data_IF_818495239784
#
_entry.id   IF_818495239784
#
_cell.length_a   1.000
_cell.length_b   1.000
_cell.length_c   1.000
_cell.angle_alpha   90.00
_cell.angle_beta   90.00
_cell.angle_gamma   90.00
#
_symmetry.space_group_name_H-M   'P 1'
#
loop_
_entity.id
_entity.type
_entity.pdbx_description
1 polymer ?
#
# COMPACT_ATOMS: atom_id res chain seq x y z
N UNK A 1 26.30 3.06 -17.55
CA UNK A 1 25.05 4.19 -16.76
C UNK A 1 24.22 3.34 -15.76
N UNK A 2 24.06 4.07 -15.15
CA UNK A 2 23.38 3.72 -13.79
C UNK A 2 22.05 3.34 -14.24
N UNK A 3 21.40 2.27 -13.63
CA UNK A 3 20.38 1.52 -13.95
C UNK A 3 19.04 2.05 -12.41
N UNK A 4 17.88 2.00 -12.54
CA UNK A 4 16.61 2.02 -11.45
C UNK A 4 16.04 0.62 -11.78
N UNK A 5 15.94 0.48 -10.24
CA UNK A 5 15.61 -0.97 -9.96
C UNK A 5 14.49 -1.03 -9.15
N UNK A 6 13.29 -1.14 -9.79
CA UNK A 6 11.88 -1.08 -8.63
C UNK A 6 11.65 -2.46 -8.20
N UNK A 7 11.34 -2.85 -6.96
CA UNK A 7 11.27 -4.11 -6.25
C UNK A 7 9.78 -4.19 -5.77
N UNK A 8 9.11 -5.09 -5.92
CA UNK A 8 7.65 -5.60 -5.11
C UNK A 8 8.41 -5.89 -4.03
N UNK A 9 7.70 -5.97 -2.31
CA UNK A 9 7.89 -6.38 -1.27
C UNK A 9 7.27 -8.00 -1.29
N UNK A 10 5.85 -8.51 -1.18
CA UNK A 10 5.29 -9.41 -1.09
C UNK A 10 5.64 -10.34 -2.29
N UNK A 11 6.21 -11.52 -1.74
CA UNK A 11 6.51 -12.36 -3.02
C UNK A 11 7.84 -12.31 -4.17
N UNK A 12 8.32 -11.06 -3.51
CA UNK A 12 9.51 -10.33 -4.27
C UNK A 12 11.15 -10.04 -3.49
N UNK A 13 10.80 -9.72 -2.65
CA UNK A 13 11.65 -9.26 -1.40
C UNK A 13 11.48 -10.23 -1.05
N UNK A 14 10.31 -11.25 -0.01
CA UNK A 14 10.56 -11.70 1.24
C UNK A 14 9.61 -12.57 0.43
N UNK A 15 8.77 -13.93 1.30
CA UNK A 15 8.19 -14.91 1.23
C UNK A 15 6.67 -14.85 2.26
N UNK A 16 5.82 -15.78 2.26
CA UNK A 16 5.08 -15.47 2.80
C UNK A 16 4.99 -15.81 4.03
N UNK A 17 6.14 -15.76 4.57
CA UNK A 17 6.70 -15.27 6.18
C UNK A 17 7.31 -14.20 6.55
N UNK A 18 7.33 -13.40 5.71
CA UNK A 18 7.97 -11.89 5.51
C UNK A 18 9.45 -11.95 5.52
N UNK A 19 10.18 -13.42 5.64
CA UNK A 19 11.32 -13.80 5.35
C UNK A 19 12.33 -13.21 4.34
N UNK A 20 13.42 -12.26 4.56
CA UNK A 20 13.84 -12.03 3.38
C UNK A 20 15.13 -12.85 3.15
N UNK A 21 15.48 -13.14 1.79
CA UNK A 21 16.47 -14.66 1.92
C UNK A 21 17.97 -13.28 1.81
N UNK A 22 19.03 -14.30 2.14
CA UNK A 22 20.31 -13.63 2.21
C UNK A 22 20.50 -13.26 0.39
N UNK A 23 20.42 -14.05 -0.43
CA UNK A 23 20.43 -13.83 -1.65
C UNK A 23 20.27 -12.47 -2.26
N UNK A 24 18.90 -12.11 -1.46
CA UNK A 24 18.06 -10.44 -1.92
C UNK A 24 19.02 -9.97 -0.97
N UNK A 25 19.74 -9.78 -0.09
CA UNK A 25 20.46 -8.60 1.12
C UNK A 25 21.98 -8.60 -0.24
N UNK A 26 22.37 -9.56 -0.27
CA UNK A 26 23.40 -9.58 -1.81
C UNK A 26 23.18 -8.64 -2.81
N UNK A 27 21.68 -9.43 -3.33
CA UNK A 27 21.80 -8.99 -4.91
C UNK A 27 21.48 -7.21 -4.51
N UNK A 28 20.48 -6.64 -3.53
CA UNK A 28 20.44 -5.78 -3.62
C UNK A 28 21.82 -4.58 -3.41
N UNK A 29 22.59 -5.48 -2.42
CA UNK A 29 24.09 -4.79 -1.68
C UNK A 29 24.62 -4.38 -2.82
N UNK A 30 24.98 -5.64 -4.09
CA UNK A 30 25.50 -5.29 -4.65
C UNK A 30 24.91 -4.37 -6.22
N UNK A 31 23.94 -4.19 -6.21
CA UNK A 31 23.46 -3.04 -7.56
C UNK A 31 23.62 -2.55 -7.01
N UNK A 32 23.47 -1.49 -5.40
CA UNK A 32 24.13 -0.35 -4.62
C UNK A 32 25.72 0.21 -5.27
N UNK A 33 26.38 -1.27 -4.89
CA UNK A 33 27.79 -0.91 -4.95
C UNK A 33 27.86 -0.35 -6.69
N UNK A 34 27.50 -0.97 -7.40
CA UNK A 34 28.11 -1.03 -8.83
C UNK A 34 26.79 0.60 -9.30
N UNK A 35 26.56 1.37 -8.39
CA UNK A 35 25.91 2.73 -8.55
C UNK A 35 25.00 2.83 -9.09
N UNK A 36 24.56 1.36 -9.21
CA UNK A 36 22.85 1.88 -9.17
C UNK A 36 21.83 2.08 -8.21
N UNK A 37 20.38 2.67 -8.30
CA UNK A 37 19.33 2.97 -7.85
C UNK A 37 18.36 1.94 -7.75
N UNK A 38 18.03 1.56 -6.29
CA UNK A 38 17.00 0.55 -5.85
C UNK A 38 15.71 1.35 -4.71
N UNK A 39 14.58 0.98 -5.30
CA UNK A 39 13.54 1.31 -5.04
C UNK A 39 12.48 0.40 -4.53
N UNK A 40 11.86 0.34 -2.71
CA UNK A 40 10.62 -0.20 -3.11
C UNK A 40 9.57 -0.09 -3.82
N UNK A 41 8.41 -1.08 -4.39
CA UNK A 41 7.48 -0.13 -5.47
C UNK A 41 6.38 -1.59 -4.62
N UNK A 42 5.00 -0.83 -3.95
CA UNK A 42 4.54 -1.74 -3.37
C UNK A 42 3.39 -1.08 -3.27
N UNK A 43 2.45 -1.98 -2.90
CA UNK A 43 0.58 -2.05 -3.17
C UNK A 43 0.36 -1.60 -1.48
N UNK A 44 1.33 -2.32 -0.62
CA UNK A 44 1.24 -1.78 0.89
C UNK A 44 1.04 -0.13 1.32
N UNK A 45 -0.16 0.71 1.96
CA UNK A 45 0.47 1.78 2.53
C UNK A 45 1.82 1.96 3.11
N UNK A 46 2.16 3.10 3.33
CA UNK A 46 3.64 3.06 3.87
C UNK A 46 3.35 2.97 5.20
N UNK A 47 2.47 3.19 6.07
CA UNK A 47 2.33 3.37 7.62
C UNK A 47 2.97 1.39 7.87
N UNK A 48 1.99 0.79 7.31
CA UNK A 48 2.27 -0.87 7.46
C UNK A 48 3.95 -1.22 6.62
N UNK A 49 4.77 -0.63 6.27
CA UNK A 49 6.27 -0.62 5.75
C UNK A 49 7.11 -0.77 6.90
N UNK A 50 7.07 -1.27 7.89
CA UNK A 50 7.81 -1.39 8.91
C UNK A 50 9.03 -2.43 9.83
N UNK A 51 9.13 -3.42 8.49
CA UNK A 51 10.26 -4.61 9.12
C UNK A 51 11.89 -3.48 9.06
N UNK A 52 12.37 -2.95 9.92
CA UNK A 52 13.65 -2.52 10.16
C UNK A 52 14.26 -3.45 9.28
N UNK A 53 14.83 -4.67 9.35
CA UNK A 53 15.58 -5.74 8.14
C UNK A 53 14.91 -5.16 6.84
N UNK A 54 13.83 -4.70 6.09
CA UNK A 54 13.43 -4.16 4.70
C UNK A 54 14.17 -2.95 4.42
N UNK A 55 14.00 -1.98 5.33
CA UNK A 55 14.50 -0.58 5.72
C UNK A 55 15.66 -0.37 6.07
N UNK A 56 16.88 -0.92 6.18
CA UNK A 56 18.15 -1.42 6.15
C UNK A 56 18.51 -1.75 5.25
N UNK A 57 18.02 -2.63 4.17
CA UNK A 57 18.72 -2.90 2.89
C UNK A 57 19.47 -2.02 2.61
N UNK A 58 18.93 -0.54 2.54
CA UNK A 58 19.88 0.10 1.75
C UNK A 58 19.24 1.04 0.13
N UNK A 59 17.86 0.62 0.33
CA UNK A 59 17.15 1.31 -0.53
C UNK A 59 17.25 2.99 -0.76
N UNK A 60 16.96 3.66 -2.08
CA UNK A 60 17.04 4.99 -2.29
C UNK A 60 15.67 5.58 -1.73
N UNK A 61 14.84 5.18 -1.67
CA UNK A 61 13.21 5.29 -1.35
C UNK A 61 12.50 4.26 -1.78
N UNK A 62 10.50 4.54 -0.99
CA UNK A 62 9.89 3.89 -1.32
C UNK A 62 8.65 4.72 -2.07
N UNK A 63 7.78 3.98 -2.94
CA UNK A 63 6.45 4.18 -3.45
C UNK A 63 5.61 2.92 -3.10
N UNK A 64 5.02 3.63 -2.14
CA UNK A 64 4.08 2.64 -1.17
C UNK A 64 2.33 2.89 -1.65
N UNK A 65 1.10 2.28 -1.21
CA UNK A 65 -0.12 2.53 -1.84
C UNK A 65 -0.22 2.94 -3.20
N UNK A 66 0.01 1.98 -4.03
CA UNK A 66 0.14 1.70 -5.35
C UNK A 66 0.53 2.85 -5.94
N UNK A 67 1.11 3.62 -5.53
CA UNK A 67 2.06 4.82 -6.46
C UNK A 67 1.45 6.29 -5.78
N UNK A 68 0.51 6.16 -4.48
CA UNK A 68 -0.15 7.04 -4.20
C UNK A 68 0.51 8.04 -3.37
N UNK A 69 1.46 7.25 -3.24
CA UNK A 69 2.86 7.74 -1.51
C UNK A 69 4.60 7.57 -2.15
N UNK A 70 5.58 8.26 -2.52
CA UNK A 70 6.76 8.48 -2.23
C UNK A 70 7.36 9.39 -1.58
N UNK A 71 8.72 8.13 -1.13
CA UNK A 71 9.26 9.09 -0.26
C UNK A 71 10.98 8.54 -0.41
N UNK A 72 11.53 9.84 -0.65
CA UNK A 72 13.13 9.58 -1.10
C UNK A 72 14.20 9.84 -0.02
N UNK A 73 15.04 9.40 0.28
CA UNK A 73 15.93 9.96 1.82
C UNK A 73 15.58 10.15 2.94
N UNK A 74 14.09 9.43 3.60
CA UNK A 74 13.24 9.72 4.28
C UNK A 74 12.55 11.38 4.21
N UNK A 75 12.41 11.53 3.29
CA UNK A 75 11.35 12.81 3.08
C UNK A 75 10.53 12.49 2.18
N UNK A 76 9.23 12.75 2.51
CA UNK A 76 7.73 12.59 1.55
C UNK A 76 7.93 13.37 0.41
N UNK A 77 8.32 13.05 -0.68
CA UNK A 77 8.27 13.87 -2.05
C UNK A 77 6.95 13.95 -3.16
N UNK A 78 5.84 12.99 -2.78
CA UNK A 78 4.68 12.73 -2.84
C UNK A 78 3.59 12.16 -2.70
N UNK A 79 2.47 12.62 -2.36
CA UNK A 79 1.52 12.07 -1.88
C UNK A 79 0.28 12.32 -1.73
N UNK A 80 -0.86 11.41 -2.22
CA UNK A 80 -1.74 11.83 -2.62
C UNK A 80 -3.07 11.40 -1.54
N UNK A 81 -3.46 11.78 -0.75
CA UNK A 81 -4.74 11.57 -0.13
C UNK A 81 -6.27 11.55 -0.34
N UNK A 82 -6.76 10.91 -0.08
CA UNK A 82 -8.04 10.54 -0.51
C UNK A 82 -9.11 12.35 0.28
N UNK A 83 -9.67 12.91 -0.43
CA UNK A 83 -10.43 13.97 0.17
C UNK A 83 -11.34 13.52 1.41
N UNK A 84 -11.18 14.50 2.30
CA UNK A 84 -12.22 14.25 3.61
C UNK A 84 -13.26 14.15 3.24
N UNK A 85 -13.78 14.48 2.37
CA UNK A 85 -15.59 13.92 1.68
C UNK A 85 -15.69 12.65 0.98
N UNK A 86 -14.77 12.10 0.56
CA UNK A 86 -14.65 10.98 0.11
C UNK A 86 -14.56 10.09 1.29
N UNK A 87 -13.43 10.34 2.30
CA UNK A 87 -13.13 9.63 3.35
C UNK A 87 -14.44 8.79 4.24
N UNK A 88 -15.11 10.17 4.28
CA UNK A 88 -16.41 10.16 4.97
C UNK A 88 -17.80 9.41 3.91
N UNK A 89 -17.53 9.48 2.83
CA UNK A 89 -18.49 8.98 1.77
C UNK A 89 -17.88 7.34 2.32
N UNK A 90 -16.83 6.78 2.46
CA UNK A 90 -16.56 5.48 2.54
C UNK A 90 -16.65 4.65 3.56
N UNK A 91 -16.85 5.69 4.75
CA UNK A 91 -16.99 5.02 6.16
C UNK A 91 -18.70 5.25 6.21
N UNK A 92 -18.81 5.80 5.51
CA UNK A 92 -20.90 6.26 5.58
C UNK A 92 -21.10 4.75 4.55
N UNK A 93 -21.09 4.53 3.15
CA UNK A 93 -21.44 3.42 2.32
C UNK A 93 -21.02 1.91 3.20
N UNK A 94 -19.64 1.51 3.37
CA UNK A 94 -19.47 0.82 3.86
C UNK A 94 -20.31 0.11 5.07
N UNK A 95 -20.37 1.05 6.15
CA UNK A 95 -21.05 0.63 6.88
C UNK A 95 -22.55 0.79 6.91
N UNK A 96 -23.62 1.44 5.57
CA UNK A 96 -24.34 0.87 5.22
C UNK A 96 -24.63 -0.67 4.59
N UNK A 97 -23.56 -0.59 4.00
CA UNK A 97 -23.49 -2.00 3.68
C UNK A 97 -23.40 -3.38 4.26
N UNK A 98 -22.66 -3.08 5.65
CA UNK A 98 -22.43 -4.07 6.21
C UNK A 98 -20.75 -4.86 5.64
N UNK A 99 -20.40 -3.79 5.01
CA UNK A 99 -19.14 -4.09 4.71
C UNK A 99 -17.52 -3.37 5.75
N UNK A 100 -16.91 -4.63 6.80
CA UNK A 100 -16.11 -4.06 7.14
C UNK A 100 -14.60 -3.51 6.95
N UNK A 101 -14.26 -2.28 7.59
CA UNK A 101 -13.58 -1.70 6.22
C UNK A 101 -12.27 -1.59 7.21
N UNK A 102 -10.83 -1.61 6.29
CA UNK A 102 -9.37 -0.79 6.96
C UNK A 102 -9.12 0.22 5.92
N UNK A 103 -9.11 1.64 6.56
CA UNK A 103 -8.81 2.71 6.21
C UNK A 103 -6.99 2.98 6.22
N UNK A 104 -6.33 2.89 5.12
CA UNK A 104 -4.91 2.64 5.25
C UNK A 104 -4.12 4.17 4.81
N UNK A 105 -3.37 4.53 5.62
CA UNK A 105 -2.72 5.69 5.88
C UNK A 105 -1.17 5.98 5.21
N UNK A 106 -0.39 6.69 5.41
CA UNK A 106 1.06 6.90 4.96
C UNK A 106 1.52 6.72 7.02
N UNK A 107 0.97 7.08 8.05
CA UNK A 107 1.04 7.14 8.70
C UNK A 107 0.45 6.14 9.94
N UNK A 108 -0.97 6.45 9.93
CA UNK A 108 -1.66 5.75 10.69
C UNK A 108 -2.81 5.12 9.84
N UNK A 109 -3.48 3.82 10.53
CA UNK A 109 -4.56 3.34 9.85
C UNK A 109 -6.14 3.13 10.79
N UNK A 110 -6.73 3.36 10.39
CA UNK A 110 -8.30 3.06 10.90
C UNK A 110 -8.84 1.85 10.36
N UNK A 111 -9.51 1.44 11.54
CA UNK A 111 -10.12 0.05 11.39
C UNK A 111 -11.71 -0.50 12.07
N UNK A 112 -12.65 -1.08 10.85
CA UNK A 112 -14.20 -1.28 12.05
C UNK A 112 -13.88 -1.83 13.17
N UNK A 113 -14.31 -1.59 14.09
CA UNK A 113 -14.55 -2.40 15.17
C UNK A 113 -15.33 -3.27 15.28
N UNK A 114 -16.57 -3.87 14.28
CA UNK A 114 -17.14 -4.54 13.64
C UNK A 114 -17.11 -5.66 12.71
N UNK A 115 -17.03 -6.54 12.70
CA UNK A 115 -16.82 -7.26 11.54
C UNK A 115 -15.46 -8.39 11.06
N UNK A 116 -14.89 -7.79 12.10
CA UNK A 116 -13.03 -8.47 12.27
C UNK A 116 -13.10 -9.61 13.30
N UNK A 117 -14.01 -9.87 13.78
CA UNK A 117 -14.01 -10.67 15.28
C UNK A 117 -12.95 -12.10 14.62
N UNK A 118 -11.82 -11.86 15.51
CA UNK A 118 -10.96 -13.22 15.36
C UNK A 118 -10.30 -13.23 14.42
N UNK A 119 -10.38 -12.15 13.13
CA UNK A 119 -9.33 -11.96 12.16
C UNK A 119 -7.94 -11.68 12.50
N UNK A 120 -7.09 -12.58 11.64
CA UNK A 120 -5.52 -12.70 12.12
C UNK A 120 -4.92 -11.81 11.47
N UNK A 121 -5.02 -11.06 10.14
CA UNK A 121 -4.73 -10.07 9.82
C UNK A 121 -4.90 -8.61 10.64
N UNK A 122 -6.31 -8.44 10.90
CA UNK A 122 -6.70 -7.13 11.78
C UNK A 122 -5.58 -7.53 13.41
N UNK A 123 -5.74 -8.36 13.93
CA UNK A 123 -4.64 -8.37 14.97
C UNK A 123 -3.72 -8.52 14.47
N UNK A 124 -2.77 -8.75 13.43
CA UNK A 124 -1.27 -8.47 12.87
C UNK A 124 -1.59 -7.16 12.80
N UNK A 125 -2.50 -6.22 12.54
CA UNK A 125 -2.37 -4.87 12.49
C UNK A 125 -2.30 -3.98 13.16
N UNK A 126 -3.26 -4.34 14.68
CA UNK A 126 -2.66 -3.82 15.72
C UNK A 126 -2.10 -4.15 16.54
N UNK A 127 -1.21 -5.38 16.59
CA UNK A 127 0.20 -5.45 16.96
C UNK A 127 1.46 -5.01 16.37
N UNK A 128 1.57 -4.84 14.98
CA UNK A 128 2.10 -3.88 14.24
C UNK A 128 2.37 -2.55 14.12
N UNK A 129 0.95 -2.22 14.28
CA UNK A 129 1.02 -0.69 14.35
C UNK A 129 0.92 -0.17 15.26
N UNK A 130 0.25 -0.75 16.25
CA UNK A 130 0.52 -0.10 18.07
C UNK A 130 -0.23 0.97 18.15
N UNK A 131 -0.04 2.53 18.03
CA UNK A 131 -0.42 3.76 18.45
C UNK A 131 -0.77 4.40 17.41
N UNK A 132 -0.47 3.57 16.52
CA UNK A 132 -0.81 4.33 14.88
C UNK A 132 -2.04 3.09 14.35
N UNK A 133 -3.16 2.15 15.08
CA UNK A 133 -3.91 1.90 14.57
C UNK A 133 -4.93 2.18 15.16
N UNK A 134 -6.05 2.17 14.86
CA UNK A 134 -7.21 3.43 15.23
C UNK A 134 -8.29 2.71 14.96
N UNK A 135 -9.16 2.95 15.91
CA UNK A 135 -10.44 2.09 16.03
C UNK A 135 -11.58 3.52 14.82
N UNK A 136 -12.02 3.30 14.22
CA UNK A 136 -13.35 4.34 13.17
C UNK A 136 -14.26 5.15 14.32
N UNK A 137 -14.48 4.12 15.33
CA UNK A 137 -16.04 4.06 15.74
C UNK A 137 -15.63 5.28 16.99
N UNK A 138 -15.74 6.52 16.65
CA UNK A 138 -15.33 7.31 18.05
C UNK A 138 -14.41 8.06 18.24
N UNK A 139 -13.34 7.44 16.90
CA UNK A 139 -12.40 8.73 16.38
C UNK A 139 -12.70 9.89 16.29
N UNK A 140 -12.08 11.33 16.58
CA UNK A 140 -12.97 12.87 16.59
C UNK A 140 -11.35 13.12 15.72
N UNK A 141 -10.01 12.56 15.69
CA UNK A 141 -8.89 13.15 15.07
C UNK A 141 -9.23 13.05 13.43
N UNK A 142 -8.31 13.78 12.90
CA UNK A 142 -8.10 14.00 11.33
C UNK A 142 -7.89 12.19 10.42
N UNK A 143 -8.90 11.95 9.26
CA UNK A 143 -8.47 10.93 8.62
C UNK A 143 -7.75 11.47 7.72
N UNK A 144 -6.69 10.60 7.35
CA UNK A 144 -5.97 10.87 5.93
C UNK A 144 -5.33 9.36 5.40
N UNK A 145 -6.14 9.04 4.83
CA UNK A 145 -5.67 8.05 3.69
C UNK A 145 -5.10 7.80 2.40
N UNK A 146 -4.11 7.06 1.89
CA UNK A 146 -4.52 6.82 0.28
C UNK A 146 -5.37 5.85 -0.53
N UNK A 147 -5.33 4.94 0.06
CA UNK A 147 -6.50 3.51 0.19
C UNK A 147 -6.82 3.16 1.09
N UNK A 148 -7.95 2.12 0.70
CA UNK A 148 -8.64 1.20 1.83
C UNK A 148 -9.02 -0.11 1.28
N UNK A 149 -9.11 -1.08 2.40
CA UNK A 149 -9.39 -2.46 1.58
C UNK A 149 -10.63 -2.69 2.96
N UNK A 150 -11.17 -3.87 2.38
CA UNK A 150 -12.75 -4.05 3.05
C UNK A 150 -13.30 -5.38 2.91
N UNK A 151 -13.50 -6.33 3.60
CA UNK A 151 -13.92 -7.70 3.60
C UNK A 151 -15.57 -7.66 3.51
N UNK A 152 -15.76 -8.95 2.49
CA UNK A 152 -17.46 -9.37 1.95
C UNK A 152 -17.60 -10.20 3.39
N UNK A 153 -18.50 -9.89 4.14
CA UNK A 153 -19.22 -10.81 4.94
C UNK A 153 -20.95 -11.40 4.74
N UNK A 154 -21.12 -12.18 5.57
CA UNK A 154 -22.45 -12.20 5.64
C UNK A 154 -23.48 -10.73 5.68
N UNK A 155 -24.29 -10.76 4.75
CA UNK A 155 -25.25 -9.62 4.25
C UNK A 155 -24.82 -8.15 3.96
N UNK A 156 -23.58 -8.63 3.31
CA UNK A 156 -22.72 -7.40 2.51
C UNK A 156 -23.68 -7.06 1.62
N UNK A 157 -24.14 -5.91 1.40
CA UNK A 157 -24.73 -5.51 0.12
C UNK A 157 -23.17 -5.38 -1.34
N UNK A 158 -22.90 -6.21 -1.53
CA UNK A 158 -21.74 -6.02 -1.98
C UNK A 158 -21.41 -5.12 -3.73
N UNK A 159 -22.97 -5.38 -4.12
CA UNK A 159 -23.35 -4.88 -5.34
C UNK A 159 -23.23 -3.53 -5.41
N UNK A 160 -23.88 -2.54 -4.35
CA UNK A 160 -23.91 -1.61 -3.83
C UNK A 160 -22.88 -0.59 -3.86
N UNK A 161 -21.82 -1.28 -3.15
CA UNK A 161 -20.17 -0.76 -2.64
C UNK A 161 -19.87 -0.40 -4.38
N UNK A 162 -19.66 -1.36 -5.07
CA UNK A 162 -19.02 -1.64 -6.28
C UNK A 162 -19.92 -0.35 -7.18
N UNK A 163 -20.88 -0.30 -7.42
CA UNK A 163 -21.81 0.73 -8.42
C UNK A 163 -21.21 1.97 -7.02
N UNK A 164 -21.62 2.25 -6.44
CA UNK A 164 -20.98 3.57 -5.17
C UNK A 164 -19.50 4.07 -5.35
N UNK A 165 -18.69 3.38 -5.47
CA UNK A 165 -17.13 3.38 -6.31
C UNK A 165 -16.57 3.02 -7.30
N UNK A 166 -17.31 2.76 -8.32
CA UNK A 166 -17.03 2.12 -9.46
C UNK A 166 -16.48 3.11 -10.37
N UNK A 167 -17.02 4.52 -9.70
CA UNK A 167 -15.99 5.95 -10.73
C UNK A 167 -15.11 6.26 -10.29
N UNK A 168 -14.86 6.19 -8.92
CA UNK A 168 -13.78 6.56 -8.59
C UNK A 168 -12.13 5.86 -8.08
N UNK A 169 -12.61 4.25 -7.99
CA UNK A 169 -11.51 3.72 -7.70
C UNK A 169 -11.48 2.78 -8.52
N UNK A 170 -10.33 2.04 -9.05
CA UNK A 170 -9.69 0.38 -9.14
C UNK A 170 -10.06 -0.34 -8.33
N UNK A 171 -11.31 -1.20 -8.60
CA UNK A 171 -11.96 -2.50 -6.93
C UNK A 171 -11.14 -3.63 -7.61
N UNK A 172 -10.07 -4.33 -6.55
CA UNK A 172 -9.27 -5.27 -7.26
C UNK A 172 -9.91 -6.48 -5.76
N UNK A 173 -10.39 -7.45 -6.26
CA UNK A 173 -11.01 -8.91 -5.62
C UNK A 173 -9.71 -9.38 -5.64
N UNK A 174 -9.50 -9.70 -4.00
CA UNK A 174 -8.50 -10.87 -3.53
C UNK A 174 -8.88 -12.02 -3.18
N UNK A 175 -8.29 -13.20 -2.75
CA UNK A 175 -8.93 -14.35 -2.11
C UNK A 175 -8.98 -13.77 -0.77
N UNK A 176 -10.07 -14.86 0.11
CA UNK A 176 -10.95 -14.81 1.11
C UNK A 176 -11.62 -13.73 1.42
N UNK A 177 -12.36 -12.91 0.56
CA UNK A 177 -13.61 -11.90 0.10
C UNK A 177 -12.63 -10.74 0.57
N UNK A 178 -11.78 -10.63 0.61
CA UNK A 178 -10.89 -9.01 0.69
C UNK A 178 -10.81 -8.18 -0.87
N UNK A 179 -11.40 -7.23 -0.71
CA UNK A 179 -11.52 -6.15 -1.78
C UNK A 179 -10.28 -4.94 -1.34
N UNK A 180 -9.67 -4.94 -2.24
CA UNK A 180 -9.11 -3.37 -2.20
C UNK A 180 -9.61 -2.68 -3.31
N UNK A 181 -9.33 -1.13 -2.77
CA UNK A 181 -10.23 -0.20 -3.34
C UNK A 181 -8.99 0.86 -3.47
N UNK A 182 -8.28 1.31 -5.22
CA UNK A 182 -7.30 1.51 -5.17
C UNK A 182 -7.94 2.65 -5.98
N UNK A 183 -7.48 4.61 -5.58
CA UNK A 183 -7.95 5.52 -6.55
C UNK A 183 -8.01 4.92 -7.92
N UNK A 184 -8.67 5.36 -8.70
CA UNK A 184 -8.42 5.47 -10.19
C UNK A 184 -7.14 6.30 -11.18
N UNK A 185 -6.75 5.78 -11.94
CA UNK A 185 -5.24 7.03 -12.15
C UNK A 185 -3.79 6.21 -11.54
N UNK A 186 -4.10 5.93 -10.18
CA UNK A 186 -2.75 5.18 -9.61
C UNK A 186 -2.55 3.69 -9.82
N UNK A 187 -1.53 3.43 -9.84
CA UNK A 187 -0.84 2.27 -9.83
C UNK A 187 0.61 1.96 -9.65
N UNK A 188 1.21 0.86 -9.20
CA UNK A 188 3.01 0.94 -9.19
C UNK A 188 3.92 1.86 -10.13
N UNK A 189 2.98 1.04 -11.83
CA UNK A 189 3.57 1.88 -12.73
C UNK A 189 3.34 3.49 -12.85
N UNK A 190 2.45 4.03 -12.24
CA UNK A 190 2.07 5.43 -12.53
C UNK A 190 3.49 6.09 -11.21
N UNK A 191 3.31 5.60 -10.21
CA UNK A 191 4.26 5.63 -9.13
C UNK A 191 5.67 5.90 -9.83
N UNK A 192 6.08 5.15 -10.39
CA UNK A 192 7.50 4.92 -10.80
C UNK A 192 7.46 5.77 -12.25
N UNK A 193 6.75 6.10 -13.06
CA UNK A 193 6.34 6.91 -14.22
C UNK A 193 6.54 8.72 -13.15
N UNK A 194 5.82 8.85 -12.44
CA UNK A 194 5.97 10.23 -11.58
C UNK A 194 7.71 10.38 -11.05
N UNK A 195 8.06 9.09 -10.14
CA UNK A 195 9.46 9.06 -9.71
C UNK A 195 10.52 9.32 -10.72
N UNK A 196 10.72 8.55 -12.09
CA UNK A 196 11.42 8.80 -13.07
C UNK A 196 11.52 10.21 -13.46
N UNK A 197 10.52 10.65 -13.66
CA UNK A 197 9.79 11.80 -14.40
C UNK A 197 10.72 12.92 -13.40
N UNK A 198 10.61 13.23 -12.07
CA UNK A 198 10.97 13.56 -10.87
C UNK A 198 12.55 13.67 -10.68
N UNK A 199 13.25 12.82 -11.01
CA UNK A 199 14.63 12.32 -11.06
C UNK A 199 15.45 12.42 -12.39
N UNK A 200 14.63 13.24 -13.22
CA UNK A 200 15.32 13.15 -14.69
C UNK A 200 15.60 11.70 -15.22
N UNK A 201 15.20 10.42 -15.07
CA UNK A 201 15.38 8.82 -15.05
C UNK A 201 14.44 8.66 -16.56
N UNK A 202 15.87 8.19 -17.36
CA UNK A 202 15.07 7.55 -18.47
C UNK A 202 14.16 6.19 -18.12
N UNK A 203 12.64 5.76 -18.85
CA UNK A 203 12.16 4.53 -18.28
C UNK A 203 12.42 3.76 -18.88
N UNK A 204 13.80 3.64 -19.88
CA UNK A 204 14.47 2.16 -20.69
C UNK A 204 15.73 2.31 -19.95
N UNK A 205 16.29 3.01 -18.67
CA UNK A 205 16.84 2.84 -18.10
C UNK A 205 16.58 1.86 -16.75
N UNK A 206 15.31 1.66 -16.61
CA UNK A 206 14.59 1.02 -15.66
C UNK A 206 13.77 -0.44 -15.62
N UNK A 207 13.92 -0.85 -14.60
CA UNK A 207 13.46 -2.77 -14.48
C UNK A 207 12.66 -2.63 -13.54
N UNK A 208 11.62 -3.46 -13.44
CA UNK A 208 10.67 -3.49 -12.20
C UNK A 208 11.05 -5.11 -11.99
N UNK A 209 10.83 -5.61 -10.70
CA UNK A 209 10.78 -6.89 -10.32
C UNK A 209 9.83 -6.90 -9.33
N UNK A 210 8.64 -7.93 -9.79
CA UNK A 210 7.86 -8.31 -8.88
C UNK A 210 6.77 -9.75 -9.65
N UNK A 211 5.72 -10.06 -8.83
CA UNK A 211 5.77 -11.33 -8.98
C UNK A 211 3.68 -11.70 -9.10
N UNK A 212 3.22 -10.36 -9.21
CA UNK A 212 1.79 -10.55 -9.47
C UNK A 212 1.53 -9.57 -10.62
N UNK A 213 0.01 -9.14 -10.56
CA UNK A 213 -0.52 -8.80 -11.52
C UNK A 213 -0.39 -7.07 -11.60
N UNK A 214 -0.21 -6.59 -10.66
CA UNK A 214 0.04 -5.19 -10.56
C UNK A 214 1.57 -4.98 -10.44
N UNK A 215 1.92 -5.50 -10.92
CA UNK A 215 3.54 -5.36 -11.24
C UNK A 215 3.57 -4.81 -12.70
N UNK A 216 2.42 -5.16 -13.64
CA UNK A 216 2.98 -4.98 -14.97
C UNK A 216 2.30 -3.40 -15.37
#
# INVERSE_FOLDING_TARGET
MSKTVFFDIDGTIWDDDMVIPESTLEAVAALKANGHLAFICTGRARASVRSEKLLNMGFDGIIAACGNYIEMDGKVIYENDLSADMVQKVIRVLSECKMPVVLEGSTDYWIDDEGFENDPYVDYLFESLGEHAHIIRGYDGEIRINKFSADVIDGTDYERVKAEFADDFLILEHVENVVEFVPKGTSKATGIKWLCNHLDIPLDETYAIGDSVNDL
#
